data_IF_703186717636
#
_entry.id   IF_703186717636
#
_cell.length_a   1.000
_cell.length_b   1.000
_cell.length_c   1.000
_cell.angle_alpha   90.00
_cell.angle_beta   90.00
_cell.angle_gamma   90.00
#
_symmetry.space_group_name_H-M   'P 1'
#
loop_
_entity.id
_entity.type
_entity.pdbx_description
1 polymer ?
#
# COMPACT_ATOMS: atom_id res chain seq x y z
N UNK A 1 -21.06 -5.02 -3.71
CA UNK A 1 -19.63 -5.78 -4.15
C UNK A 1 -19.35 -5.60 -5.57
N UNK A 2 -18.37 -5.30 -5.75
CA UNK A 2 -17.28 -4.79 -7.14
C UNK A 2 -16.40 -6.11 -8.18
N UNK A 3 -16.14 -5.64 -9.10
CA UNK A 3 -15.23 -7.17 -9.63
C UNK A 3 -13.91 -6.57 -9.08
N UNK A 4 -13.34 -7.74 -9.53
CA UNK A 4 -11.16 -7.44 -9.21
C UNK A 4 -10.60 -8.36 -9.91
N UNK A 5 -9.50 -8.20 -10.19
CA UNK A 5 -8.34 -9.55 -11.04
C UNK A 5 -7.60 -9.27 -10.23
N UNK A 6 -7.14 -10.84 -10.26
CA UNK A 6 -5.99 -11.63 -9.29
C UNK A 6 -4.51 -11.53 -10.20
N UNK A 7 -3.64 -10.21 -10.15
CA UNK A 7 -2.34 -9.84 -10.92
C UNK A 7 -1.67 -11.11 -10.87
N UNK A 8 -2.05 -11.84 -9.78
CA UNK A 8 -0.96 -13.07 -9.70
C UNK A 8 -1.22 -14.38 -10.24
N UNK A 9 -2.53 -14.66 -10.53
CA UNK A 9 -2.87 -15.80 -11.62
C UNK A 9 -2.87 -15.07 -13.06
N UNK A 10 -3.25 -13.46 -13.12
CA UNK A 10 -2.92 -13.42 -14.89
C UNK A 10 -1.51 -13.31 -15.16
N UNK A 11 -0.60 -13.29 -14.38
CA UNK A 11 0.63 -13.40 -14.70
C UNK A 11 1.24 -13.93 -16.19
N UNK A 12 1.88 -14.00 -17.17
CA UNK A 12 2.85 -14.71 -17.76
C UNK A 12 1.51 -15.36 -19.08
N UNK A 13 0.19 -14.43 -19.27
CA UNK A 13 -0.35 -15.02 -20.02
C UNK A 13 -1.43 -13.37 -20.87
N UNK A 14 -1.86 -13.94 -21.69
CA UNK A 14 -2.81 -12.47 -22.16
C UNK A 14 -4.04 -11.83 -21.31
N UNK A 15 -4.11 -12.82 -20.17
CA UNK A 15 -4.93 -11.72 -19.04
C UNK A 15 -4.57 -10.73 -18.51
N UNK A 16 -3.39 -10.67 -18.29
CA UNK A 16 -2.03 -9.60 -17.91
C UNK A 16 -2.95 -8.43 -18.49
N UNK A 17 -3.37 -8.40 -20.00
CA UNK A 17 -3.95 -6.81 -20.59
C UNK A 17 -4.99 -6.36 -19.94
N UNK A 18 -5.78 -7.12 -19.04
CA UNK A 18 -6.99 -6.58 -18.55
C UNK A 18 -6.99 -6.47 -16.90
N UNK A 19 -5.60 -6.35 -16.41
CA UNK A 19 -5.38 -5.97 -14.90
C UNK A 19 -5.59 -4.37 -15.02
N UNK A 20 -4.80 -3.59 -15.13
CA UNK A 20 -4.76 -1.87 -15.14
C UNK A 20 -5.82 -1.50 -15.64
N UNK A 21 -6.58 -1.76 -16.58
CA UNK A 21 -8.14 -1.75 -16.90
C UNK A 21 -8.71 -1.58 -16.04
N UNK A 22 -8.88 -2.86 -15.11
CA UNK A 22 -10.06 -3.39 -14.15
C UNK A 22 -9.49 -1.70 -13.17
N UNK A 23 -8.84 -1.52 -12.59
CA UNK A 23 -9.01 -0.35 -11.83
C UNK A 23 -10.22 0.96 -11.97
N UNK A 24 -10.24 1.17 -14.11
CA UNK A 24 -10.61 2.07 -13.85
C UNK A 24 -12.42 1.94 -13.82
N UNK A 25 -12.45 0.39 -14.29
CA UNK A 25 -13.94 -0.36 -14.34
C UNK A 25 -14.61 -0.37 -12.53
N UNK A 26 -13.44 -0.30 -11.33
CA UNK A 26 -13.54 -0.39 -10.21
C UNK A 26 -14.08 0.62 -9.64
N UNK A 27 -13.34 2.26 -10.29
CA UNK A 27 -13.65 3.63 -9.78
C UNK A 27 -15.19 4.06 -10.33
N UNK A 28 -15.61 3.65 -12.01
CA UNK A 28 -16.86 3.36 -12.90
C UNK A 28 -17.65 3.10 -11.62
N UNK A 29 -17.41 2.03 -11.24
CA UNK A 29 -18.65 0.70 -10.81
C UNK A 29 -18.90 1.51 -9.15
N UNK A 30 -18.09 1.96 -8.35
CA UNK A 30 -18.37 2.86 -7.27
C UNK A 30 -19.04 3.96 -7.59
N UNK A 31 -18.39 4.91 -8.54
CA UNK A 31 -19.04 5.96 -8.83
C UNK A 31 -20.50 6.19 -9.24
N UNK A 32 -20.69 4.78 -10.36
CA UNK A 32 -22.38 4.26 -10.03
C UNK A 32 -23.23 4.21 -9.18
N UNK A 33 -22.95 3.13 -8.57
CA UNK A 33 -23.69 2.56 -7.02
C UNK A 33 -24.12 3.77 -6.29
N UNK A 34 -23.35 4.60 -5.75
CA UNK A 34 -22.97 5.49 -4.71
C UNK A 34 -23.83 6.45 -5.37
N UNK A 35 -23.70 6.82 -6.73
CA UNK A 35 -24.40 8.15 -6.98
C UNK A 35 -26.10 7.66 -7.49
N UNK A 36 -26.19 6.95 -8.22
CA UNK A 36 -27.49 6.44 -8.53
C UNK A 36 -28.31 5.52 -7.06
N UNK A 37 -27.97 5.63 -5.97
CA UNK A 37 -28.66 5.31 -5.04
C UNK A 37 -28.96 6.57 -3.82
N UNK A 38 -27.98 7.41 -3.88
CA UNK A 38 -27.56 8.11 -2.89
C UNK A 38 -27.49 8.02 -1.08
N UNK A 39 -25.92 7.20 -1.69
CA UNK A 39 -25.35 6.38 -0.07
C UNK A 39 -24.60 7.90 0.42
N UNK A 40 -24.97 7.85 1.46
CA UNK A 40 -24.36 8.65 2.54
C UNK A 40 -22.78 8.80 2.97
N UNK A 41 -22.39 7.64 3.25
CA UNK A 41 -20.79 7.07 3.51
C UNK A 41 -20.49 5.93 3.02
N UNK A 42 -18.95 6.23 2.64
CA UNK A 42 -18.73 4.22 1.96
C UNK A 42 -17.69 3.89 2.62
N UNK A 43 -17.69 2.34 2.71
CA UNK A 43 -16.72 1.57 3.26
C UNK A 43 -16.22 0.75 2.06
N UNK A 44 -14.70 1.47 2.15
CA UNK A 44 -14.06 0.49 0.87
C UNK A 44 -13.20 -0.52 1.54
N UNK A 45 -13.66 -1.91 0.99
CA UNK A 45 -12.72 -3.12 1.65
C UNK A 45 -11.65 -3.74 0.40
N UNK A 46 -10.88 -3.16 0.17
CA UNK A 46 -10.47 -3.86 -1.10
C UNK A 46 -9.14 -4.71 -0.51
N UNK A 47 -8.32 -5.61 -1.32
CA UNK A 47 -7.38 -6.11 -1.14
C UNK A 47 -6.15 -6.47 -2.25
N UNK A 48 -6.52 -6.61 -3.71
CA UNK A 48 -5.81 -6.95 -4.60
C UNK A 48 -5.14 -6.00 -5.73
N UNK A 49 -3.78 -6.00 -6.10
CA UNK A 49 -3.40 -4.87 -6.61
C UNK A 49 -4.27 -3.39 -7.04
N UNK A 50 -5.02 -3.71 -8.04
CA UNK A 50 -5.86 -2.54 -9.03
C UNK A 50 -7.35 -2.19 -8.20
N UNK A 51 -7.28 -2.95 -7.11
CA UNK A 51 -8.58 -2.93 -6.47
C UNK A 51 -8.74 -1.67 -5.79
N UNK A 52 -7.64 -1.71 -4.48
CA UNK A 52 -7.17 -0.43 -3.81
C UNK A 52 -7.16 0.74 -4.23
N UNK A 53 -6.43 1.17 -5.52
CA UNK A 53 -6.50 2.10 -6.38
C UNK A 53 -7.40 2.57 -7.45
N UNK A 54 -8.46 2.10 -7.25
CA UNK A 54 -9.89 1.75 -8.42
C UNK A 54 -10.69 2.58 -6.95
N UNK A 55 -11.01 1.80 -6.26
CA UNK A 55 -11.62 2.02 -5.00
C UNK A 55 -11.26 3.69 -4.75
N UNK A 56 -10.09 3.65 -4.50
CA UNK A 56 -9.71 5.37 -3.70
C UNK A 56 -9.90 6.26 -4.67
N UNK A 57 -9.85 6.08 -6.29
CA UNK A 57 -10.31 6.65 -7.42
C UNK A 57 -11.73 7.16 -7.61
N UNK A 58 -12.57 5.88 -7.16
CA UNK A 58 -14.16 5.89 -6.99
C UNK A 58 -14.24 6.89 -5.94
N UNK A 59 -13.99 6.97 -4.48
CA UNK A 59 -14.60 7.24 -3.69
C UNK A 59 -14.28 9.18 -3.84
N UNK A 60 -13.08 9.19 -4.63
CA UNK A 60 -12.87 10.74 -4.95
C UNK A 60 -13.75 11.29 -5.61
N UNK A 61 -14.26 10.26 -6.51
CA UNK A 61 -15.18 10.98 -7.79
C UNK A 61 -16.67 11.46 -7.08
N UNK A 62 -16.89 10.31 -5.70
CA UNK A 62 -18.18 10.74 -4.89
C UNK A 62 -18.09 11.66 -3.69
N UNK A 63 -17.07 11.59 -3.40
CA UNK A 63 -16.84 12.78 -2.48
C UNK A 63 -17.55 12.76 -1.25
N UNK A 64 -18.07 11.80 -0.57
CA UNK A 64 -18.76 11.60 0.66
C UNK A 64 -17.56 11.02 1.61
N UNK A 65 -18.26 11.14 2.97
CA UNK A 65 -16.96 10.33 4.00
C UNK A 65 -16.95 8.79 3.69
N UNK A 66 -15.49 8.79 3.63
CA UNK A 66 -15.27 7.10 3.04
C UNK A 66 -13.55 6.67 4.53
N UNK A 67 -14.34 5.34 4.57
CA UNK A 67 -12.98 4.70 5.30
C UNK A 67 -12.38 3.26 4.62
N UNK A 68 -11.66 3.31 4.61
CA UNK A 68 -10.72 2.12 4.32
C UNK A 68 -10.73 0.56 5.26
N UNK A 69 -10.50 -0.56 4.73
CA UNK A 69 -10.40 -1.01 5.43
C UNK A 69 -9.84 -2.35 4.71
N UNK A 70 -8.68 -2.55 4.27
CA UNK A 70 -8.51 -4.02 3.65
C UNK A 70 -8.79 -5.25 4.09
N UNK A 71 -8.11 -6.20 3.21
CA UNK A 71 -8.50 -7.74 3.61
C UNK A 71 -7.51 -8.10 4.30
N UNK A 72 -5.89 -7.67 4.04
CA UNK A 72 -4.95 -7.52 4.88
C UNK A 72 -3.37 -8.66 4.44
N UNK A 73 -2.79 -8.59 4.26
CA UNK A 73 -2.04 -9.06 3.52
C UNK A 73 -1.40 -10.37 4.53
N UNK A 74 -1.45 -11.77 3.16
CA UNK A 74 -1.75 -12.86 3.30
C UNK A 74 -0.18 -13.07 5.00
N UNK A 75 -0.02 -14.28 5.41
CA UNK A 75 1.20 -14.68 6.36
C UNK A 75 2.27 -15.57 4.88
N UNK A 76 3.74 -15.24 5.31
CA UNK A 76 4.46 -15.85 4.72
C UNK A 76 4.40 -16.73 4.34
N UNK A 77 4.52 -17.66 3.14
CA UNK A 77 5.02 -19.47 3.73
C UNK A 77 6.26 -19.49 4.32
N UNK A 78 6.30 -20.68 4.45
CA UNK A 78 7.69 -22.08 4.44
C UNK A 78 7.95 -23.01 3.50
N UNK A 79 8.68 -23.59 3.15
CA UNK A 79 9.49 -24.32 2.68
C UNK A 79 9.12 -25.59 4.01
N UNK A 80 9.37 -26.91 3.54
CA UNK A 80 9.57 -27.78 4.53
C UNK A 80 10.61 -27.54 5.56
N UNK A 81 12.01 -27.16 4.82
CA UNK A 81 13.42 -26.57 5.86
C UNK A 81 12.73 -25.47 6.90
N UNK A 82 11.59 -24.43 6.54
CA UNK A 82 11.25 -23.22 7.21
C UNK A 82 11.92 -22.69 6.18
N UNK A 83 12.53 -22.01 5.38
CA UNK A 83 12.81 -20.84 4.65
C UNK A 83 11.84 -19.88 4.35
N UNK A 84 11.66 -18.72 4.57
CA UNK A 84 10.77 -18.17 4.05
C UNK A 84 10.59 -17.92 2.54
N UNK A 85 9.59 -18.10 1.69
CA UNK A 85 9.06 -18.10 0.53
C UNK A 85 7.33 -17.06 0.21
N UNK A 86 7.11 -16.63 -0.69
CA UNK A 86 5.78 -15.74 -1.22
C UNK A 86 6.26 -16.10 -2.39
N UNK A 87 4.99 -15.33 -3.67
CA UNK A 87 4.61 -15.47 -4.60
C UNK A 87 5.72 -15.53 -5.36
N UNK A 88 6.87 -14.26 -5.24
CA UNK A 88 7.94 -13.88 -6.23
C UNK A 88 8.98 -15.56 -5.85
N UNK A 89 8.78 -15.61 -5.25
CA UNK A 89 10.05 -17.23 -4.89
C UNK A 89 9.63 -18.20 -5.77
N UNK A 90 8.15 -17.91 -5.71
CA UNK A 90 7.45 -19.04 -6.69
C UNK A 90 7.72 -19.17 -7.96
N UNK A 91 7.88 -17.43 -8.44
CA UNK A 91 7.93 -17.46 -9.69
C UNK A 91 9.40 -17.56 -10.33
N UNK A 92 10.44 -17.10 -9.18
CA UNK A 92 11.81 -17.62 -9.32
C UNK A 92 12.14 -18.49 -9.23
N UNK A 93 11.20 -19.86 -8.86
CA UNK A 93 11.21 -21.31 -8.49
C UNK A 93 10.98 -21.48 -10.15
N UNK A 94 10.21 -21.51 -11.05
CA UNK A 94 10.10 -21.77 -12.19
C UNK A 94 11.18 -21.69 -13.25
N UNK A 95 12.16 -20.61 -12.98
CA UNK A 95 13.52 -20.06 -13.50
C UNK A 95 14.38 -20.95 -12.92
N UNK A 96 14.97 -21.08 -11.87
CA UNK A 96 15.80 -22.33 -10.77
C UNK A 96 15.24 -23.92 -11.56
N UNK A 97 13.93 -24.45 -11.63
CA UNK A 97 13.73 -25.71 -12.56
C UNK A 97 14.36 -25.79 -13.64
N UNK A 98 13.99 -24.59 -14.67
CA UNK A 98 14.76 -24.81 -15.96
C UNK A 98 15.77 -24.99 -16.18
N UNK A 99 16.49 -23.94 -15.27
CA UNK A 99 18.25 -24.01 -15.32
C UNK A 99 18.56 -25.61 -14.29
N UNK A 100 18.05 -26.33 -14.05
CA UNK A 100 17.99 -27.50 -13.37
C UNK A 100 18.94 -26.93 -11.48
N UNK A 101 18.77 -26.05 -11.01
CA UNK A 101 18.96 -25.91 -10.18
C UNK A 101 18.12 -26.31 -8.76
N UNK A 102 16.93 -26.49 -8.61
CA UNK A 102 16.32 -27.24 -7.52
C UNK A 102 15.09 -28.01 -8.90
N UNK A 103 14.71 -29.19 -8.35
CA UNK A 103 14.62 -30.48 -8.60
C UNK A 103 12.72 -30.24 -8.76
N UNK A 104 11.87 -31.14 -9.13
CA UNK A 104 10.09 -31.16 -9.07
C UNK A 104 10.04 -31.07 -7.37
N UNK A 105 10.81 -31.58 -6.54
CA UNK A 105 9.47 -32.03 -5.85
C UNK A 105 10.41 -30.49 -4.45
N UNK A 106 11.56 -30.18 -5.06
CA UNK A 106 11.60 -28.56 -4.24
C UNK A 106 10.99 -27.58 -5.16
N UNK A 107 10.47 -27.49 -6.56
CA UNK A 107 9.27 -26.52 -7.27
C UNK A 107 8.13 -27.07 -6.48
N UNK A 108 7.51 -27.96 -6.56
CA UNK A 108 5.74 -28.87 -5.97
C UNK A 108 6.11 -28.02 -4.51
N UNK A 109 7.24 -28.07 -3.44
CA UNK A 109 7.17 -27.47 -2.08
C UNK A 109 6.86 -25.90 -2.40
N UNK A 110 7.82 -25.38 -3.06
CA UNK A 110 7.44 -24.03 -2.86
C UNK A 110 5.94 -23.79 -3.41
N UNK A 111 5.97 -24.19 -4.66
CA UNK A 111 4.46 -23.87 -5.18
C UNK A 111 3.20 -24.24 -4.19
N UNK A 112 3.60 -25.47 -3.69
CA UNK A 112 2.38 -25.39 -2.29
C UNK A 112 2.48 -24.50 -1.11
N UNK A 113 3.28 -24.49 -1.05
CA UNK A 113 3.69 -22.95 1.19
C UNK A 113 3.83 -22.03 0.58
N UNK A 114 3.71 -21.34 -0.45
CA UNK A 114 4.03 -20.01 -0.96
C UNK A 114 3.00 -18.87 -0.96
N UNK A 115 1.77 -19.58 -0.37
CA UNK A 115 0.44 -18.70 -0.59
C UNK A 115 -0.39 -19.66 0.26
N UNK A 116 -0.16 -19.56 1.86
CA UNK A 116 -0.61 -20.11 2.76
C UNK A 116 -2.05 -19.96 3.35
N UNK A 117 -2.29 -18.38 2.96
CA UNK A 117 -3.57 -18.55 3.59
C UNK A 117 -4.05 -17.44 2.40
N UNK A 118 -5.24 -16.79 3.03
CA UNK A 118 -6.04 -15.67 1.97
C UNK A 118 -5.68 -14.65 2.58
N UNK A 119 -5.58 -13.34 1.38
CA UNK A 119 -4.74 -12.20 0.92
C UNK A 119 -4.38 -11.68 0.57
N UNK A 120 -4.03 -9.98 0.64
CA UNK A 120 -3.05 -9.80 -0.56
C UNK A 120 -1.97 -10.40 -0.59
N UNK A 121 -0.52 -10.14 -1.36
CA UNK A 121 0.63 -10.56 -1.10
C UNK A 121 1.29 -10.37 0.12
N UNK A 122 2.13 -10.96 0.34
CA UNK A 122 2.49 -11.36 1.82
C UNK A 122 3.91 -9.99 1.44
N UNK A 123 4.71 -9.80 0.49
CA UNK A 123 5.74 -8.84 0.63
C UNK A 123 4.98 -7.42 0.03
N UNK A 124 6.17 -6.58 -0.35
CA UNK A 124 5.76 -4.96 -0.44
C UNK A 124 5.33 -4.86 -2.00
N UNK A 125 4.22 -5.68 -2.36
CA UNK A 125 3.60 -5.21 -4.15
C UNK A 125 3.11 -4.38 -3.87
N UNK A 126 2.47 -3.89 -4.79
CA UNK A 126 1.54 -2.75 -5.16
C UNK A 126 0.26 -2.72 -4.19
N UNK A 127 -0.06 -4.13 -4.09
CA UNK A 127 -1.57 -4.40 -2.79
C UNK A 127 -1.16 -3.71 -1.61
N UNK A 128 0.10 -3.84 -0.83
CA UNK A 128 -0.14 -3.70 0.51
C UNK A 128 1.02 -2.03 0.40
N UNK A 129 1.79 -1.77 -0.87
CA UNK A 129 2.27 -0.23 -1.02
C UNK A 129 0.84 0.27 -0.66
N UNK A 130 -0.24 -0.06 -1.90
CA UNK A 130 -1.34 0.96 -1.79
C UNK A 130 -1.98 0.94 -0.61
N UNK A 131 -2.37 -0.25 0.44
CA UNK A 131 -2.63 -0.56 1.47
C UNK A 131 -1.89 0.60 2.55
N UNK A 132 -0.23 0.49 2.68
CA UNK A 132 0.08 1.61 3.46
C UNK A 132 -0.05 2.75 3.09
N UNK A 133 -0.20 3.17 1.81
CA UNK A 133 0.02 4.61 1.41
C UNK A 133 -1.61 4.59 1.74
N UNK A 134 -2.95 4.34 2.03
CA UNK A 134 -4.12 4.48 2.71
C UNK A 134 -4.30 5.40 4.20
N UNK A 135 -2.60 4.51 4.98
CA UNK A 135 -2.84 4.88 6.21
C UNK A 135 -2.26 6.40 6.06
N UNK A 136 -1.17 6.50 5.34
CA UNK A 136 -0.35 7.43 5.53
C UNK A 136 -1.44 9.06 4.62
N UNK A 137 -2.09 8.37 4.05
CA UNK A 137 -2.98 9.72 3.22
C UNK A 137 -4.06 9.69 4.42
N UNK A 138 -4.13 9.23 5.19
CA UNK A 138 -5.32 9.40 6.73
C UNK A 138 -6.95 8.63 6.15
N UNK A 139 -6.48 7.87 5.15
CA UNK A 139 -8.32 7.54 4.45
C UNK A 139 -8.31 6.27 5.36
N UNK A 140 -7.52 5.40 5.84
CA UNK A 140 -7.45 4.20 6.58
C UNK A 140 -6.92 4.36 8.54
N UNK A 141 -7.44 3.06 8.97
CA UNK A 141 -7.02 3.37 10.43
C UNK A 141 -5.63 2.47 10.37
N UNK A 142 -5.16 2.75 11.77
CA UNK A 142 -4.17 2.44 12.01
C UNK A 142 -3.60 0.81 11.86
N UNK A 143 -2.86 -0.12 11.17
CA UNK A 143 -2.79 -1.28 10.86
C UNK A 143 -3.58 -2.02 9.63
N UNK A 144 -4.13 -0.97 8.41
CA UNK A 144 -4.64 -1.31 7.60
C UNK A 144 -3.60 -2.00 6.33
N UNK A 145 -2.25 -1.77 6.25
CA UNK A 145 -1.78 -2.41 5.91
C UNK A 145 -0.71 -3.11 6.29
N UNK A 146 -0.82 -4.16 7.64
CA UNK A 146 0.23 -4.39 8.46
C UNK A 146 -0.82 -5.37 9.22
N UNK A 147 -1.89 -5.83 9.17
CA UNK A 147 -2.34 -6.87 10.34
C UNK A 147 -2.74 -7.90 9.53
N UNK A 148 -2.00 -8.73 9.61
CA UNK A 148 -2.62 -10.66 8.52
C UNK A 148 -4.02 -10.27 8.44
N UNK A 149 -4.55 -10.93 7.42
CA UNK A 149 -5.70 -11.04 6.59
C UNK A 149 -6.30 -12.86 7.93
N UNK A 150 -7.32 -12.82 7.89
CA UNK A 150 -8.00 -13.97 8.43
C UNK A 150 -7.54 -14.09 9.85
N UNK A 151 -6.96 -12.72 10.84
CA UNK A 151 -6.73 -12.76 12.08
C UNK A 151 -8.12 -12.12 12.82
N UNK A 152 -8.11 -12.42 14.29
CA UNK A 152 -8.78 -11.77 14.98
C UNK A 152 -8.59 -10.34 14.94
N UNK A 153 -7.34 -9.47 14.96
CA UNK A 153 -6.99 -8.05 15.15
C UNK A 153 -7.61 -7.13 13.48
N UNK A 154 -7.56 -7.88 12.64
CA UNK A 154 -8.24 -8.25 11.25
C UNK A 154 -9.60 -7.71 11.45
N UNK A 155 -10.49 -8.82 11.97
CA UNK A 155 -11.59 -8.60 12.38
C UNK A 155 -12.25 -7.44 12.99
N UNK A 156 -11.25 -7.15 13.79
CA UNK A 156 -11.52 -6.45 15.18
C UNK A 156 -11.16 -4.50 14.28
N UNK A 157 -10.12 -4.52 13.44
CA UNK A 157 -10.32 -3.60 12.83
C UNK A 157 -11.29 -3.30 11.70
N UNK A 158 -12.04 -4.06 11.33
CA UNK A 158 -13.16 -3.97 10.39
C UNK A 158 -14.42 -3.82 11.40
N UNK A 159 -14.71 -4.12 12.48
CA UNK A 159 -15.43 -3.54 13.07
C UNK A 159 -15.23 -1.95 13.71
N UNK A 160 -14.06 -1.70 14.26
CA UNK A 160 -13.99 -0.67 14.23
C UNK A 160 -14.14 0.61 12.96
N UNK A 161 -13.85 0.06 11.92
CA UNK A 161 -13.91 0.87 10.79
C UNK A 161 -15.58 1.12 10.43
N UNK A 162 -16.73 0.43 10.54
CA UNK A 162 -17.65 0.02 10.55
C UNK A 162 -18.49 1.19 11.67
N UNK A 163 -17.83 1.15 12.95
CA UNK A 163 -18.60 1.65 14.03
C UNK A 163 -17.90 2.96 13.59
N UNK A 164 -17.07 3.35 12.72
CA UNK A 164 -16.05 4.94 12.67
C UNK A 164 -17.10 5.66 11.62
N UNK A 165 -17.29 4.96 10.34
CA UNK A 165 -17.83 5.48 9.47
C UNK A 165 -19.73 5.99 9.91
N UNK A 166 -20.19 4.88 10.39
CA UNK A 166 -21.25 5.36 11.02
C UNK A 166 -21.48 6.75 11.69
N UNK A 167 -20.34 6.96 12.41
CA UNK A 167 -20.10 8.07 13.40
C UNK A 167 -19.45 9.17 12.76
N UNK A 168 -18.80 9.09 11.49
CA UNK A 168 -19.14 10.29 10.37
C UNK A 168 -19.71 10.29 9.12
N UNK A 169 -20.42 9.64 8.85
CA UNK A 169 -21.45 9.28 7.81
C UNK A 169 -21.74 10.55 7.41
N UNK A 170 -22.33 11.42 7.98
CA UNK A 170 -23.00 12.84 7.62
C UNK A 170 -21.80 13.59 7.90
N UNK A 171 -20.76 13.82 8.43
CA UNK A 171 -20.31 14.94 9.05
C UNK A 171 -19.36 15.17 7.86
N UNK A 172 -19.37 15.96 6.87
CA UNK A 172 -18.71 17.20 5.94
C UNK A 172 -17.56 17.15 6.02
N UNK A 173 -17.17 17.68 7.44
CA UNK A 173 -15.91 17.53 7.85
C UNK A 173 -14.70 16.11 7.00
N UNK A 174 -15.45 15.43 6.79
CA UNK A 174 -14.62 13.65 7.14
C UNK A 174 -15.14 13.39 5.27
N UNK A 175 -15.89 14.22 4.34
CA UNK A 175 -15.70 14.08 3.17
C UNK A 175 -14.48 13.65 2.56
N UNK A 176 -13.93 12.76 1.59
CA UNK A 176 -12.86 11.88 1.51
C UNK A 176 -12.02 13.01 0.78
N UNK A 177 -12.50 13.65 0.32
CA UNK A 177 -11.24 15.42 -0.24
C UNK A 177 -10.81 16.17 0.96
N UNK A 178 -11.41 16.35 1.68
CA UNK A 178 -10.85 17.15 3.22
C UNK A 178 -9.81 16.30 3.85
N UNK A 179 -9.66 14.99 3.70
CA UNK A 179 -8.46 14.46 4.54
C UNK A 179 -7.55 13.80 3.36
N UNK A 180 -8.06 12.97 2.02
CA UNK A 180 -6.95 13.46 0.96
C UNK A 180 -7.05 13.98 -0.13
N UNK A 181 -6.29 14.84 0.07
CA UNK A 181 -5.83 16.15 -0.51
C UNK A 181 -4.37 16.15 -0.50
N UNK A 182 -3.75 17.62 -0.87
CA UNK A 182 -2.87 17.85 -1.38
C UNK A 182 -1.39 17.30 -0.68
N UNK A 183 -1.74 17.49 0.71
CA UNK A 183 -0.64 16.91 2.05
C UNK A 183 -0.78 15.50 1.90
N UNK A 184 -2.24 15.08 1.88
CA UNK A 184 -2.24 13.14 2.16
C UNK A 184 -1.30 12.87 0.59
N UNK A 185 -1.74 13.82 -0.20
CA UNK A 185 -1.00 12.89 -1.72
C UNK A 185 0.92 12.92 -0.99
N UNK A 186 1.42 14.53 -0.57
CA UNK A 186 2.28 14.23 -0.50
C UNK A 186 3.29 13.51 0.60
N UNK A 187 2.21 13.20 1.87
CA UNK A 187 2.38 12.24 2.91
C UNK A 187 2.65 10.99 2.50
N UNK A 188 1.37 10.46 1.53
CA UNK A 188 1.93 9.00 0.96
C UNK A 188 3.16 8.97 -0.18
N UNK A 189 3.54 10.01 -0.85
CA UNK A 189 4.82 9.66 -1.82
C UNK A 189 6.10 9.43 -0.48
N UNK A 190 6.06 10.40 0.26
CA UNK A 190 7.28 10.12 1.16
C UNK A 190 7.31 8.86 2.40
N UNK A 191 5.93 8.03 2.31
CA UNK A 191 6.29 6.90 2.92
C UNK A 191 6.37 6.22 2.46
N UNK A 192 6.22 6.14 0.69
CA UNK A 192 6.53 5.13 -0.21
C UNK A 192 8.01 5.09 -0.55
N UNK A 193 8.22 6.50 -0.78
CA UNK A 193 10.07 6.64 -1.01
C UNK A 193 11.10 5.87 0.40
N UNK A 194 10.02 6.24 1.40
CA UNK A 194 10.68 5.45 2.73
C UNK A 194 11.09 4.18 3.06
N UNK A 195 9.98 2.96 2.27
CA UNK A 195 9.93 1.89 2.25
C UNK A 195 10.61 1.46 0.87
N UNK A 196 10.63 1.97 0.21
CA UNK A 196 11.05 1.68 -1.41
C UNK A 196 9.54 0.63 -2.34
N UNK A 197 8.41 1.35 -2.02
CA UNK A 197 7.14 0.33 -2.64
C UNK A 197 7.04 0.53 -4.13
N UNK A 198 5.99 -0.45 -4.52
CA UNK A 198 6.46 -0.94 -5.84
C UNK A 198 6.73 0.21 -6.72
N UNK A 199 7.17 0.15 -8.13
CA UNK A 199 6.80 1.25 -9.01
C UNK A 199 5.73 1.86 -9.57
N UNK A 200 4.82 1.06 -9.59
CA UNK A 200 3.45 1.08 -9.50
C UNK A 200 2.51 1.94 -8.67
N UNK A 201 3.21 2.70 -7.76
CA UNK A 201 2.43 3.58 -6.91
C UNK A 201 2.52 5.06 -7.60
N UNK A 202 3.89 4.72 -8.36
CA UNK A 202 3.83 6.30 -9.30
C UNK A 202 2.59 6.70 -10.13
N UNK A 203 2.68 5.08 -10.78
CA UNK A 203 1.32 5.23 -11.90
C UNK A 203 -0.22 5.73 -11.08
N UNK A 204 -0.55 4.88 -9.88
CA UNK A 204 -1.81 5.20 -8.95
C UNK A 204 -1.28 6.35 -8.18
N UNK A 205 -1.05 6.92 -7.53
CA UNK A 205 -0.65 8.14 -7.46
C UNK A 205 -0.53 9.37 -8.29
N UNK A 206 -0.08 9.11 -9.45
CA UNK A 206 -0.97 10.23 -10.23
C UNK A 206 -2.04 10.49 -11.34
N UNK A 207 -2.82 8.96 -11.09
CA UNK A 207 -4.36 8.83 -10.79
C UNK A 207 -4.97 9.26 -9.75
N UNK A 208 -4.95 9.11 -8.32
CA UNK A 208 -5.33 9.60 -7.60
C UNK A 208 -5.57 10.61 -7.15
N UNK A 209 -3.83 11.53 -7.53
CA UNK A 209 -4.17 12.80 -7.51
C UNK A 209 -5.01 13.93 -8.49
N UNK A 210 -5.20 13.29 -9.69
CA UNK A 210 -6.30 13.94 -10.69
C UNK A 210 -7.55 14.02 -9.96
N UNK A 211 -7.84 13.00 -9.30
CA UNK A 211 -9.00 12.84 -8.94
C UNK A 211 -9.48 13.20 -8.09
N UNK A 212 -8.16 13.41 -7.27
CA UNK A 212 -7.96 14.66 -6.00
C UNK A 212 -8.19 16.27 -6.43
N UNK A 213 -8.03 16.74 -7.32
CA UNK A 213 -8.01 17.85 -8.10
C UNK A 213 -6.58 18.25 -7.61
N UNK A 214 -5.07 17.76 -7.38
CA UNK A 214 -3.93 18.15 -7.25
C UNK A 214 -3.07 17.28 -8.41
N UNK A 215 -2.65 18.53 -8.30
CA UNK A 215 -0.77 18.67 -9.58
C UNK A 215 -0.23 18.31 -8.92
N UNK A 216 0.23 16.82 -9.16
CA UNK A 216 1.18 16.05 -9.08
C UNK A 216 2.29 16.28 -10.17
N UNK A 217 2.95 16.42 -9.96
CA UNK A 217 4.95 16.49 -10.90
C UNK A 217 5.49 15.64 -10.53
N UNK A 218 5.87 14.18 -11.86
CA UNK A 218 6.79 13.33 -11.01
C UNK A 218 8.16 14.03 -10.73
N UNK A 219 8.43 15.51 -11.82
CA UNK A 219 9.81 15.44 -11.57
C UNK A 219 10.32 15.79 -9.61
N UNK A 220 9.07 15.89 -8.92
CA UNK A 220 8.88 16.84 -7.65
C UNK A 220 9.93 14.95 -7.06
N UNK A 221 8.82 13.62 -7.37
CA UNK A 221 8.95 13.27 -6.78
C UNK A 221 10.95 12.71 -6.63
N UNK A 222 11.83 12.95 -7.44
CA UNK A 222 13.35 13.23 -7.23
C UNK A 222 13.78 14.40 -6.22
N UNK A 223 13.16 14.96 -5.52
CA UNK A 223 13.33 15.92 -4.64
C UNK A 223 12.91 15.53 -3.25
N UNK A 224 11.54 14.63 -3.04
CA UNK A 224 11.05 13.76 -1.99
C UNK A 224 11.97 12.64 -1.86
N UNK A 225 12.64 11.94 -2.74
CA UNK A 225 13.35 10.78 -2.99
C UNK A 225 14.66 11.20 -2.11
N UNK A 226 15.79 12.47 -2.74
CA UNK A 226 16.52 13.19 -2.02
C UNK A 226 16.90 13.55 -0.35
N UNK A 227 15.69 13.41 -0.07
CA UNK A 227 15.46 13.97 1.05
C UNK A 227 14.95 13.35 2.34
N UNK A 228 14.56 11.66 1.27
CA UNK A 228 13.45 10.76 2.51
C UNK A 228 14.58 9.35 2.76
N UNK A 229 15.05 9.36 3.74
CA UNK A 229 15.88 8.08 3.68
C UNK A 229 14.75 6.53 3.87
N UNK A 230 15.56 5.65 3.37
CA UNK A 230 14.80 4.31 2.82
C UNK A 230 15.31 3.20 4.03
N UNK A 231 14.27 3.17 4.71
CA UNK A 231 13.85 2.72 6.18
C UNK A 231 13.62 1.13 6.64
N UNK A 232 12.68 0.90 5.39
CA UNK A 232 12.47 -0.05 4.94
C UNK A 232 12.67 -0.75 3.78
N UNK A 233 12.61 -2.18 4.04
CA UNK A 233 13.20 -3.45 2.96
C UNK A 233 12.53 -4.27 3.09
N UNK A 234 11.38 -4.90 2.27
CA UNK A 234 10.91 -6.27 2.53
C UNK A 234 10.61 -6.62 0.84
N UNK A 235 10.29 -7.85 0.89
CA UNK A 235 10.33 -8.72 -0.24
C UNK A 235 9.66 -7.93 -1.43
N UNK A 236 9.87 -7.86 -2.66
CA UNK A 236 11.05 -8.52 -2.56
C UNK A 236 12.34 -7.94 -2.75
N UNK A 237 12.78 -6.88 -2.09
CA UNK A 237 13.90 -6.28 -1.86
C UNK A 237 14.50 -7.14 -1.24
N UNK A 238 14.11 -7.59 -0.25
CA UNK A 238 14.79 -8.08 1.60
C UNK A 238 13.83 -9.51 1.62
N UNK A 239 14.29 -10.72 1.10
CA UNK A 239 13.24 -12.07 1.15
C UNK A 239 12.82 -12.34 2.22
N UNK A 240 13.50 -12.13 3.40
CA UNK A 240 13.25 -12.51 4.92
C UNK A 240 11.59 -11.69 5.73
N UNK A 241 11.73 -10.35 4.98
CA UNK A 241 11.08 -9.45 5.48
C UNK A 241 9.98 -9.73 4.97
N UNK A 242 8.50 -9.40 5.04
CA UNK A 242 7.23 -9.22 5.07
C UNK A 242 6.54 -8.68 5.77
N UNK A 243 5.11 -8.16 4.97
CA UNK A 243 4.49 -6.92 5.77
C UNK A 243 3.96 -7.10 7.76
N UNK A 244 4.21 -8.39 7.53
CA UNK A 244 3.81 -9.22 9.16
C UNK A 244 4.75 -8.41 10.25
N UNK A 245 6.47 -9.24 9.38
CA UNK A 245 7.46 -8.11 10.10
C UNK A 245 7.33 -6.92 10.13
N UNK A 246 6.74 -5.99 9.70
CA UNK A 246 6.51 -4.47 9.72
C UNK A 246 5.18 -4.24 10.63
N UNK A 247 4.37 -5.16 10.85
CA UNK A 247 3.44 -4.94 11.87
C UNK A 247 3.58 -5.58 12.92
N UNK A 248 4.91 -6.35 13.32
CA UNK A 248 5.57 -6.83 14.21
C UNK A 248 6.15 -5.64 14.94
N UNK A 249 7.06 -4.91 14.01
CA UNK A 249 7.90 -4.05 14.59
C UNK A 249 7.25 -2.64 14.52
N UNK A 250 6.04 -2.55 15.07
CA UNK A 250 5.38 -1.15 14.82
C UNK A 250 4.42 -0.64 13.87
N UNK A 251 4.53 -1.21 12.75
CA UNK A 251 3.75 -1.03 11.71
C UNK A 251 3.96 0.25 11.15
N UNK A 252 3.07 0.80 10.42
CA UNK A 252 3.40 2.21 9.30
C UNK A 252 3.65 3.37 10.45
N UNK A 253 2.82 3.40 11.53
CA UNK A 253 2.83 4.59 12.83
C UNK A 253 4.15 4.85 12.84
N UNK A 254 4.87 3.87 13.36
CA UNK A 254 6.59 3.86 13.68
C UNK A 254 7.42 3.95 12.50
N UNK A 255 6.84 3.68 11.36
CA UNK A 255 7.58 4.13 9.89
C UNK A 255 7.45 5.65 9.77
N UNK A 256 5.99 5.87 9.91
CA UNK A 256 5.64 7.59 9.93
C UNK A 256 6.51 8.67 10.91
N UNK A 257 6.82 8.00 11.87
CA UNK A 257 7.19 8.63 12.65
C UNK A 257 8.59 8.82 12.96
N UNK A 258 9.64 7.77 12.83
CA UNK A 258 10.65 7.74 12.43
C UNK A 258 11.31 8.89 11.21
N UNK A 259 10.67 8.72 10.37
CA UNK A 259 10.77 9.88 8.61
C UNK A 259 10.68 10.91 9.31
N UNK A 260 9.58 11.14 9.91
CA UNK A 260 9.68 12.70 10.79
C UNK A 260 10.22 13.00 11.59
N UNK A 261 11.43 12.55 11.78
CA UNK A 261 12.21 13.03 12.33
C UNK A 261 13.76 13.60 11.57
N UNK A 262 13.70 13.49 10.50
CA UNK A 262 14.68 14.14 9.24
C UNK A 262 13.99 13.90 7.92
N UNK A 263 12.61 14.29 7.46
CA UNK A 263 11.74 14.82 6.49
C UNK A 263 12.31 15.92 5.71
N UNK A 264 12.81 16.67 6.51
CA UNK A 264 13.32 18.63 6.03
C UNK A 264 11.52 18.88 5.73
N UNK A 265 10.80 18.67 6.70
CA UNK A 265 9.24 19.02 6.71
C UNK A 265 8.55 18.61 5.32
N UNK A 266 8.74 17.21 4.81
CA UNK A 266 8.01 16.96 3.70
C UNK A 266 6.59 16.47 3.96
N UNK A 267 6.46 15.72 5.13
CA UNK A 267 5.32 15.27 6.04
C UNK A 267 4.40 16.63 6.33
N UNK A 268 3.59 16.58 6.28
CA UNK A 268 2.44 17.47 6.62
C UNK A 268 1.42 16.63 7.48
N UNK A 269 2.47 16.56 8.70
CA UNK A 269 1.50 15.91 10.27
C UNK A 269 0.61 16.59 10.45
N UNK A 270 -0.11 17.92 10.14
CA UNK A 270 -1.55 18.59 10.58
C UNK A 270 -2.55 18.31 9.68
N UNK A 271 -2.26 17.11 8.74
CA UNK A 271 -3.68 16.73 7.97
C UNK A 271 -4.25 15.57 8.89
N UNK A 272 -5.41 16.09 8.33
CA UNK A 272 -7.01 15.37 9.32
C UNK A 272 -6.61 13.62 8.68
N UNK A 273 -6.80 13.13 9.38
CA UNK A 273 -7.47 11.56 9.40
C UNK A 273 -8.59 10.97 9.38
N UNK A 274 -8.80 9.95 8.63
CA UNK A 274 -10.55 9.32 9.27
C UNK A 274 -11.07 9.43 10.62
N UNK A 275 -9.99 9.15 11.63
CA UNK A 275 -10.05 8.80 13.26
C UNK A 275 -10.32 10.30 13.66
N UNK A 276 -10.10 11.05 12.73
CA UNK A 276 -10.63 12.75 13.87
C UNK A 276 -9.48 13.34 14.23
N UNK A 277 -8.22 12.48 14.34
CA UNK A 277 -6.91 13.24 14.82
C UNK A 277 -6.17 13.55 13.50
N UNK A 278 -5.12 14.28 13.58
CA UNK A 278 -3.89 15.02 12.59
C UNK A 278 -2.54 13.37 12.91
N UNK A 279 -2.65 13.77 11.86
CA UNK A 279 -1.05 12.22 11.50
C UNK A 279 -0.45 12.57 12.65
N UNK A 280 -0.08 13.76 12.97
CA UNK A 280 1.41 13.98 13.91
C UNK A 280 0.67 13.29 15.05
N UNK A 281 -0.57 13.31 15.78
CA UNK A 281 -1.42 13.00 16.72
C UNK A 281 -1.53 11.93 16.91
N UNK A 282 -1.72 11.22 15.78
CA UNK A 282 -2.16 9.32 15.14
C UNK A 282 -0.61 8.98 15.45
N UNK A 283 0.65 9.60 15.17
CA UNK A 283 1.70 8.63 15.54
C UNK A 283 3.02 8.91 16.69
N UNK A 284 2.58 10.47 17.34
CA UNK A 284 3.31 10.46 17.87
C UNK A 284 3.43 9.74 19.32
N UNK A 285 2.66 8.44 19.69
CA UNK A 285 3.39 7.34 20.67
C UNK A 285 3.83 6.19 20.24
N UNK A 286 3.81 6.07 19.05
CA UNK A 286 4.56 4.96 18.24
C UNK A 286 5.64 4.72 18.21
N UNK A 287 6.35 3.58 18.34
CA UNK A 287 7.85 3.70 18.68
C UNK A 287 8.55 2.35 17.65
N UNK A 288 9.19 2.24 16.96
CA UNK A 288 10.02 1.11 16.49
C UNK A 288 10.61 -0.27 17.59
N UNK A 289 9.94 -1.04 17.31
CA UNK A 289 9.82 -2.48 18.42
C UNK A 289 10.83 -3.32 17.81
N UNK A 290 11.36 -3.18 16.47
CA UNK A 290 12.37 -4.33 15.95
C UNK A 290 12.86 -3.49 14.69
N UNK A 291 14.97 -2.59 15.26
CA UNK A 291 15.42 -2.31 14.23
C UNK A 291 15.93 -2.77 12.96
N UNK A 292 15.90 -4.16 12.99
CA UNK A 292 15.94 -4.62 12.15
C UNK A 292 15.26 -5.55 11.13
N UNK A 293 13.65 -4.82 11.08
CA UNK A 293 12.91 -4.38 9.81
C UNK A 293 12.50 -3.43 9.54
N UNK A 294 12.87 -2.33 10.71
CA UNK A 294 12.56 -0.60 10.62
C UNK A 294 13.80 0.15 11.26
N UNK A 295 14.67 0.49 10.40
CA UNK A 295 15.74 0.98 10.29
C UNK A 295 15.61 2.46 11.10
N UNK A 296 16.16 2.99 11.76
CA UNK A 296 16.40 4.07 12.18
C UNK A 296 17.14 5.21 10.66
N UNK A 297 16.66 6.56 10.62
CA UNK A 297 17.53 7.38 9.56
C UNK A 297 18.60 7.36 10.11
N UNK A 298 19.43 7.29 10.66
CA UNK A 298 20.57 7.28 10.62
C UNK A 298 21.21 5.84 10.09
N UNK A 299 20.65 4.75 10.06
CA UNK A 299 21.24 3.28 9.69
C UNK A 299 20.13 3.45 8.96
N UNK A 300 20.03 3.87 8.03
CA UNK A 300 18.61 3.57 6.45
C UNK A 300 19.46 2.73 5.81
N UNK A 301 19.10 1.64 5.38
CA UNK A 301 19.69 1.34 4.19
C UNK A 301 20.01 2.15 3.21
N UNK A 302 19.23 3.53 2.80
CA UNK A 302 20.33 4.60 1.70
C UNK A 302 19.56 5.80 2.56
N UNK A 303 20.47 6.74 2.34
CA UNK A 303 20.04 7.85 2.67
C UNK A 303 18.71 8.59 1.57
N UNK A 304 18.76 8.33 0.15
CA UNK A 304 18.11 8.47 -0.37
C UNK A 304 17.02 7.33 -0.82
N UNK A 305 15.49 7.65 -1.18
CA UNK A 305 14.37 7.25 -1.38
C UNK A 305 14.52 6.16 -2.20
N UNK A 306 13.57 4.90 -2.14
CA UNK A 306 13.92 3.71 -3.14
C UNK A 306 13.42 3.95 -4.26
N UNK A 307 13.11 4.64 -4.44
CA UNK A 307 12.49 5.62 -6.44
C UNK A 307 12.82 6.19 -6.72
N UNK A 308 13.49 6.04 -7.91
CA UNK A 308 14.13 7.58 -9.11
C UNK A 308 13.32 7.72 -10.20
N UNK A 309 13.15 8.93 -10.67
CA UNK A 309 12.79 9.39 -11.97
C UNK A 309 13.49 9.82 -12.59
N UNK A 310 13.72 9.58 -14.10
CA UNK A 310 14.90 9.69 -14.93
C UNK A 310 14.41 9.74 -15.99
N UNK A 311 14.98 11.04 -16.12
CA UNK A 311 14.83 11.69 -17.82
C UNK A 311 15.81 12.07 -18.79
N UNK A 312 15.29 12.08 -20.03
CA UNK A 312 16.57 11.94 -20.97
C UNK A 312 16.07 12.21 -22.32
N UNK A 313 16.51 12.05 -23.44
CA UNK A 313 16.16 11.78 -25.00
C UNK A 313 15.11 10.72 -24.95
N UNK A 314 15.80 9.51 -24.25
CA UNK A 314 14.58 8.29 -24.76
C UNK A 314 13.15 8.56 -23.54
N UNK A 315 13.22 9.40 -22.78
CA UNK A 315 12.31 9.22 -21.61
C UNK A 315 11.88 10.98 -21.20
N UNK A 316 11.58 11.91 -22.47
CA UNK A 316 11.39 13.08 -22.45
C UNK A 316 10.26 13.26 -21.33
N UNK A 317 9.52 12.76 -21.18
CA UNK A 317 8.21 12.66 -20.13
C UNK A 317 8.14 11.88 -19.06
N UNK A 318 9.77 11.67 -18.61
CA UNK A 318 10.16 10.75 -17.71
C UNK A 318 9.62 9.27 -18.20
N UNK A 319 10.43 8.02 -17.44
CA UNK A 319 10.20 7.02 -16.56
C UNK A 319 11.03 6.93 -15.00
N UNK A 320 10.26 5.47 -14.65
CA UNK A 320 10.33 5.18 -13.31
C UNK A 320 11.78 3.72 -13.54
#
# INVERSE_FOLDING_TARGET
>A
NCIGVDDGIAMGHKGMLYSLPSREIIANSIETVMNAHALDALVCMPNCDKIVPGMVMGALRVNVPTIFVSGGPMRKGHTKDGRPIDLATAFEAVGKFETKEIDEAELRDIECNACPSGGSCSGMFTANSMNTLCEAMGIALPGNGTILALTPEREELIRQAARRICQIALDEKFKIRNILNEKAIRNALVVDMAMGGSSNTVLHMLAISREAGVNLDIKELNKISQNIAHIAKISPSLPNVHMEDVGRAGGMNAVIKEISRRDHGMLNLDNLTVSGETLGERVRASDIKDESVIHKVENAYSQVGGLAILFGNLAAQGCV
#
